data_IF_752770315763
#
_entry.id   IF_752770315763
#
_cell.length_a   1.000
_cell.length_b   1.000
_cell.length_c   1.000
_cell.angle_alpha   90.00
_cell.angle_beta   90.00
_cell.angle_gamma   90.00
#
_symmetry.space_group_name_H-M   'P 1'
#
loop_
_entity.id
_entity.type
_entity.pdbx_description
1 polymer ?
#
# COMPACT_ATOMS: atom_id res chain seq x y z
N UNK A 1 2.02 -5.01 11.50
CA UNK A 1 2.00 -4.51 10.34
C UNK A 1 3.35 -4.00 9.78
N UNK A 2 3.18 -4.32 8.71
CA UNK A 2 5.30 -3.90 8.17
C UNK A 2 4.67 -2.54 7.90
N UNK A 3 5.87 -1.68 7.57
CA UNK A 3 5.88 -0.42 6.76
C UNK A 3 7.00 -0.55 5.49
N UNK A 4 7.22 -0.13 4.19
CA UNK A 4 8.23 -0.56 3.22
C UNK A 4 8.00 1.23 2.74
N UNK A 5 9.44 1.27 2.01
CA UNK A 5 9.74 2.02 1.52
C UNK A 5 9.48 1.89 -0.02
N UNK A 6 9.31 2.47 -1.18
CA UNK A 6 9.28 2.89 -2.46
C UNK A 6 10.76 1.92 -3.24
N UNK A 7 11.29 2.11 -2.51
CA UNK A 7 12.99 2.03 -2.91
C UNK A 7 13.22 0.53 -2.77
N UNK A 8 12.91 -0.57 -1.97
CA UNK A 8 12.66 -1.80 -1.86
C UNK A 8 12.18 -2.34 -3.21
N UNK A 9 11.37 -1.73 -4.34
CA UNK A 9 10.89 -2.12 -5.49
C UNK A 9 11.41 -1.73 -6.99
N UNK A 10 13.09 -1.13 -6.41
CA UNK A 10 13.50 -0.37 -7.70
C UNK A 10 14.64 -1.00 -8.23
N UNK A 11 15.29 -1.51 -7.06
CA UNK A 11 16.72 -2.05 -7.42
C UNK A 11 16.96 -3.26 -7.93
N UNK A 12 16.18 -4.06 -8.13
CA UNK A 12 16.14 -5.47 -9.01
C UNK A 12 15.01 -5.43 -9.03
N UNK A 13 14.43 -6.42 -10.86
CA UNK A 13 13.22 -7.50 -10.71
C UNK A 13 13.09 -8.36 -9.52
N UNK A 14 14.43 -9.11 -9.18
CA UNK A 14 14.10 -10.03 -8.12
C UNK A 14 13.38 -10.00 -6.84
N UNK A 15 14.21 -8.63 -6.54
CA UNK A 15 13.89 -7.44 -5.19
C UNK A 15 12.09 -7.81 -5.03
N UNK A 16 11.84 -6.98 -6.23
CA UNK A 16 10.35 -6.92 -6.27
C UNK A 16 9.28 -8.43 -6.22
N UNK A 17 9.88 -9.17 -7.11
CA UNK A 17 9.41 -10.62 -6.86
C UNK A 17 9.44 -10.66 -5.51
N UNK A 18 10.75 -11.34 -4.73
CA UNK A 18 10.61 -11.32 -3.26
C UNK A 18 9.67 -10.74 -2.34
N UNK A 19 9.54 -9.39 -2.22
CA UNK A 19 8.34 -8.68 -1.36
C UNK A 19 7.39 -8.64 -1.97
N UNK A 20 6.79 -9.33 -3.09
CA UNK A 20 5.49 -9.83 -3.60
C UNK A 20 5.29 -11.13 -2.83
N UNK A 21 6.10 -11.88 -2.73
CA UNK A 21 6.16 -13.07 -2.19
C UNK A 21 6.26 -13.36 -1.01
N UNK A 22 6.35 -12.36 0.17
CA UNK A 22 6.71 -11.84 1.72
C UNK A 22 5.06 -11.64 1.43
N UNK A 23 4.58 -10.56 0.80
CA UNK A 23 3.35 -10.38 1.54
C UNK A 23 1.84 -11.09 0.90
N UNK A 24 2.29 -11.66 -0.29
CA UNK A 24 1.46 -12.85 -0.16
C UNK A 24 1.35 -14.22 0.35
N UNK A 25 2.10 -14.28 1.20
CA UNK A 25 2.43 -15.40 2.21
C UNK A 25 2.10 -15.19 3.49
N UNK A 26 1.76 -13.86 3.82
CA UNK A 26 0.89 -13.01 4.84
C UNK A 26 0.02 -12.35 4.68
N UNK A 27 -1.22 -13.34 4.50
CA UNK A 27 -2.12 -12.51 4.18
C UNK A 27 -2.99 -11.88 5.21
N UNK A 28 -2.54 -11.60 6.33
CA UNK A 28 -3.35 -11.36 7.82
C UNK A 28 -2.61 -10.04 7.89
N UNK A 29 -0.85 -9.63 7.90
CA UNK A 29 -0.35 -8.75 7.95
C UNK A 29 -0.95 -7.85 7.14
N UNK A 30 -0.90 -6.43 7.39
CA UNK A 30 -1.44 -5.30 6.56
C UNK A 30 0.34 -5.25 6.68
N UNK A 31 0.62 -4.64 5.06
CA UNK A 31 1.51 -4.10 4.45
C UNK A 31 1.32 -2.54 4.03
N UNK A 32 2.46 -1.76 4.36
CA UNK A 32 2.43 0.16 4.21
C UNK A 32 3.50 0.22 3.41
N UNK A 33 2.99 0.46 1.99
CA UNK A 33 4.50 1.26 1.03
C UNK A 33 4.08 2.54 0.53
N UNK A 34 5.10 2.91 1.43
CA UNK A 34 5.41 4.83 0.98
C UNK A 34 5.97 4.84 -0.06
N UNK A 35 5.70 5.94 -1.17
CA UNK A 35 5.97 6.25 -2.09
C UNK A 35 6.03 7.22 -2.45
N UNK A 36 6.70 8.03 -3.16
CA UNK A 36 7.27 9.38 -3.39
C UNK A 36 6.28 9.82 -4.37
N UNK A 37 5.18 10.28 -4.29
CA UNK A 37 3.82 10.14 -5.09
C UNK A 37 3.82 11.59 -5.93
N UNK A 38 4.45 11.99 -6.58
CA UNK A 38 4.38 13.18 -7.42
C UNK A 38 2.91 13.30 -8.33
N UNK A 39 2.32 14.05 -7.27
CA UNK A 39 0.47 15.38 -7.99
C UNK A 39 -0.20 14.56 -8.37
N UNK A 40 -1.40 13.76 -7.75
CA UNK A 40 -2.33 13.70 -8.21
C UNK A 40 -3.22 13.73 -6.90
N UNK A 41 -4.95 14.07 -6.98
CA UNK A 41 -5.98 14.16 -6.12
C UNK A 41 -5.97 12.87 -5.44
N UNK A 42 -5.28 12.36 -4.92
CA UNK A 42 -5.84 11.12 -4.13
C UNK A 42 -6.10 11.34 -2.52
N UNK A 43 -7.04 10.50 -1.96
CA UNK A 43 -7.32 10.71 -0.91
C UNK A 43 -5.59 9.54 -0.44
N UNK A 44 -5.35 10.07 1.41
CA UNK A 44 -4.13 9.61 1.71
C UNK A 44 -3.57 8.55 1.28
N UNK A 45 -4.46 7.38 0.48
CA UNK A 45 -3.86 6.53 0.28
C UNK A 45 -4.51 5.66 -0.13
N UNK A 46 -3.84 4.41 -1.42
CA UNK A 46 -4.60 3.94 -1.93
C UNK A 46 -4.11 1.97 -1.26
N UNK A 47 -5.48 1.65 -1.11
CA UNK A 47 -5.75 0.26 -0.55
C UNK A 47 -5.88 -0.99 -2.02
N UNK A 48 -4.56 -1.15 -2.12
CA UNK A 48 -4.07 -2.17 -3.54
C UNK A 48 -4.72 -3.99 -3.39
N UNK A 49 -4.86 -4.07 -1.99
CA UNK A 49 -5.46 -5.48 -1.19
C UNK A 49 -5.77 -5.67 0.04
N UNK A 50 -6.46 -6.35 0.90
CA UNK A 50 -6.63 -6.47 1.78
C UNK A 50 -5.66 -6.19 3.18
N UNK A 51 -4.45 -6.53 2.37
CA UNK A 51 -3.41 -6.69 3.48
C UNK A 51 -2.14 -5.71 2.94
N UNK A 52 -2.26 -4.85 1.73
CA UNK A 52 -1.85 -4.05 1.08
C UNK A 52 -2.22 -2.93 0.35
N UNK A 53 -1.40 -1.78 1.21
CA UNK A 53 -1.97 -0.31 0.92
C UNK A 53 -0.51 0.33 0.50
N UNK A 54 -0.58 1.89 -0.38
CA UNK A 54 0.01 2.16 -0.66
C UNK A 54 -0.50 3.82 -0.42
N UNK A 55 0.66 4.38 0.54
CA UNK A 55 0.85 6.07 0.73
C UNK A 55 1.74 6.79 0.63
N UNK A 56 1.59 8.01 0.70
CA UNK A 56 2.55 8.97 0.12
C UNK A 56 3.60 8.78 1.45
N UNK A 57 4.87 9.25 1.35
CA UNK A 57 5.97 9.67 2.14
C UNK A 57 5.47 11.05 2.70
N UNK A 58 4.80 12.09 2.22
CA UNK A 58 4.14 13.00 2.92
C UNK A 58 2.99 13.06 3.89
N UNK A 59 2.74 11.36 4.09
CA UNK A 59 1.61 11.21 4.90
C UNK A 59 2.05 12.06 5.99
N UNK A 60 1.01 13.02 6.91
CA UNK A 60 0.77 13.47 8.45
C UNK A 60 0.58 12.38 9.41
N UNK A 61 0.80 12.40 10.50
CA UNK A 61 1.21 11.15 11.47
C UNK A 61 -0.52 11.39 11.69
N UNK A 62 -1.28 12.32 12.22
CA UNK A 62 -2.67 12.45 12.22
C UNK A 62 -3.41 11.66 11.30
N UNK A 63 -3.19 12.10 10.07
CA UNK A 63 -4.11 11.51 9.03
C UNK A 63 -3.61 9.96 8.59
N UNK A 64 -2.47 9.58 9.27
CA UNK A 64 -2.07 7.83 9.05
C UNK A 64 -2.82 7.31 11.07
N UNK A 65 -3.18 8.03 11.68
CA UNK A 65 -4.08 7.45 13.06
C UNK A 65 -5.23 7.27 12.58
N UNK A 66 -5.78 7.99 11.81
CA UNK A 66 -7.13 7.96 11.51
C UNK A 66 -7.59 6.41 10.18
N UNK A 67 -6.40 6.67 9.54
CA UNK A 67 -6.32 5.86 8.17
C UNK A 67 -6.52 4.24 9.16
N UNK A 68 -5.29 3.84 10.20
CA UNK A 68 -5.16 2.94 10.84
C UNK A 68 -6.45 2.18 11.72
N UNK A 69 -7.28 3.39 12.24
CA UNK A 69 -8.31 3.36 12.58
C UNK A 69 -9.52 2.62 12.19
N UNK A 70 -9.68 3.41 10.75
CA UNK A 70 -10.68 3.09 9.57
C UNK A 70 -10.32 1.47 9.13
N UNK A 71 -9.15 1.26 9.02
CA UNK A 71 -8.76 -0.04 8.24
C UNK A 71 -9.09 -0.68 9.52
N UNK A 72 -8.98 -0.68 10.81
CA UNK A 72 -9.17 -1.30 12.25
C UNK A 72 -11.12 -1.56 12.09
N UNK A 73 -11.46 -0.79 11.88
CA UNK A 73 -12.82 -0.50 12.06
C UNK A 73 -13.49 -1.54 10.43
N UNK A 74 -12.90 -0.90 9.57
CA UNK A 74 -13.64 -1.74 7.97
C UNK A 74 -12.99 -2.83 7.72
N UNK A 75 -11.89 -3.42 8.76
CA UNK A 75 -11.88 -4.88 9.00
C UNK A 75 -12.92 -5.91 9.78
N UNK A 76 -14.12 -5.23 10.30
CA UNK A 76 -15.31 -5.77 11.01
C UNK A 76 -16.45 -5.41 9.90
N UNK A 77 -16.30 -4.63 9.10
CA UNK A 77 -17.19 -4.57 7.66
C UNK A 77 -17.12 -4.24 6.56
N UNK A 78 -16.71 -5.32 5.57
CA UNK A 78 -17.18 -4.59 4.15
C UNK A 78 -15.94 -3.93 3.36
N UNK A 79 -14.90 -4.49 2.73
CA UNK A 79 -14.28 -4.52 1.22
C UNK A 79 -15.58 -3.80 0.62
N UNK A 80 -15.76 -2.88 0.44
CA UNK A 80 -16.74 -1.87 -0.45
C UNK A 80 -15.76 -1.25 -1.27
N UNK A 81 -15.32 -1.80 -2.49
CA UNK A 81 -15.06 -1.12 -3.64
C UNK A 81 -14.06 0.12 -4.25
N UNK A 82 -13.16 0.23 -4.69
CA UNK A 82 -12.69 1.07 -5.58
C UNK A 82 -12.02 0.26 -6.55
N UNK A 83 -12.59 0.16 -8.07
CA UNK A 83 -11.61 -0.53 -9.03
C UNK A 83 -10.88 1.12 -9.38
N UNK A 84 -9.44 0.11 -9.92
CA UNK A 84 -8.62 0.62 -10.70
C UNK A 84 -8.17 -0.28 -11.65
N UNK A 85 -8.72 -0.51 -12.73
CA UNK A 85 -7.91 -1.21 -14.03
C UNK A 85 -6.50 -0.64 -14.17
N UNK A 86 -5.64 -1.39 -14.43
CA UNK A 86 -3.88 -1.23 -15.19
C UNK A 86 -3.57 0.42 -14.47
N UNK A 87 -2.82 -0.38 -13.18
CA UNK A 87 -1.44 0.20 -12.99
C UNK A 87 -0.43 -0.74 -13.76
N UNK A 88 -0.01 -0.37 -14.86
CA UNK A 88 0.94 -1.03 -15.55
C UNK A 88 2.92 -0.59 -14.94
N UNK A 89 3.39 -1.24 -13.80
CA UNK A 89 4.42 0.10 -13.38
C UNK A 89 5.51 -1.21 -14.18
N UNK A 90 5.88 -0.26 -15.67
CA UNK A 90 7.42 -0.63 -15.82
C UNK A 90 8.54 0.01 -15.03
N UNK A 91 8.91 -1.08 -14.89
CA UNK A 91 10.59 -1.24 -14.61
C UNK A 91 11.01 -1.19 -15.92
N UNK A 92 12.21 0.05 -16.29
CA UNK A 92 13.25 0.32 -17.34
C UNK A 92 13.81 -0.91 -17.52
#
# INVERSE_FOLDING_TARGET
>A
MVFINEDCFIHTPSDSQQIKQIINQHPDTLFIVFMAIANVHFDEYLLVRKNLLISSKSIKPDSLDTLLGDISEKRVGYFRNHKFTNIIVKSN
#
